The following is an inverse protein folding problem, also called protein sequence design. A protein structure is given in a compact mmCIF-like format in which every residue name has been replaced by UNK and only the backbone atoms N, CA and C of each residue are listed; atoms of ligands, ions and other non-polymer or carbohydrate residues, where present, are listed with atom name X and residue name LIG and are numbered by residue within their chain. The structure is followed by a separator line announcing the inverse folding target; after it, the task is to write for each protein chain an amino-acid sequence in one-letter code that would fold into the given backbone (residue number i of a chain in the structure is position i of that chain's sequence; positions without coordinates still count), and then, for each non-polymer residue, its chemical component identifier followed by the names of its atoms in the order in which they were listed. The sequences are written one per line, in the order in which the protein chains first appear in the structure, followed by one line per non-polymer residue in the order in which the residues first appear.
data_IF_713780729100
#
_entry.id   IF_713780729100
#
_cell.length_a   1.000
_cell.length_b   1.000
_cell.length_c   1.000
_cell.angle_alpha   90.00
_cell.angle_beta   90.00
_cell.angle_gamma   90.00
#
_symmetry.space_group_name_H-M   'P 1'
#
loop_
_entity.id
_entity.type
_entity.pdbx_description
1 polymer ?
#
# COMPACT_ATOMS: atom_id res chain seq x y z
N UNK A 1 18.69 -17.99 25.33
CA UNK A 1 18.42 -16.90 24.00
C UNK A 1 17.38 -17.07 22.94
N UNK A 2 16.34 -15.74 22.86
CA UNK A 2 15.53 -15.65 22.08
C UNK A 2 15.40 -14.95 21.08
N UNK A 3 15.91 -15.43 19.86
CA UNK A 3 16.14 -14.78 18.45
C UNK A 3 14.76 -14.49 17.55
N UNK A 4 14.25 -13.29 17.70
CA UNK A 4 12.76 -12.86 16.98
C UNK A 4 13.24 -13.51 15.40
N UNK A 5 12.10 -14.07 14.45
CA UNK A 5 12.09 -13.85 13.52
C UNK A 5 11.88 -13.22 12.83
N UNK A 6 11.10 -11.96 13.37
CA UNK A 6 10.80 -10.15 12.67
C UNK A 6 10.47 -9.70 13.60
N UNK A 7 11.59 -8.56 13.44
CA UNK A 7 10.68 -7.83 14.97
C UNK A 7 10.47 -6.30 14.71
N UNK A 8 8.96 -6.19 14.40
CA UNK A 8 8.39 -4.72 13.71
C UNK A 8 8.43 -3.84 14.91
N UNK A 9 8.64 -4.00 16.14
CA UNK A 9 8.32 -3.13 16.78
C UNK A 9 10.49 -2.24 16.88
N UNK A 10 11.59 -2.70 16.26
CA UNK A 10 12.55 -2.41 16.16
C UNK A 10 12.44 -1.62 14.55
N UNK A 11 11.60 -2.16 13.76
CA UNK A 11 11.98 -1.06 12.49
C UNK A 11 10.64 0.01 12.67
N UNK A 12 9.60 -0.12 13.45
CA UNK A 12 8.52 1.27 13.48
C UNK A 12 9.19 1.88 14.43
N UNK A 13 10.88 1.83 15.16
CA UNK A 13 11.23 2.49 16.20
C UNK A 13 12.02 3.44 15.43
N UNK A 14 12.94 3.06 14.30
CA UNK A 14 13.51 3.86 13.23
C UNK A 14 12.39 5.40 12.68
N UNK A 15 11.04 5.17 12.72
CA UNK A 15 10.61 5.96 11.88
C UNK A 15 9.42 6.57 12.20
N UNK A 16 9.36 5.92 13.63
CA UNK A 16 8.44 6.51 14.95
C UNK A 16 7.61 7.52 14.70
N UNK A 17 8.77 8.97 14.44
CA UNK A 17 7.81 10.15 14.18
C UNK A 17 6.88 10.17 12.93
N UNK A 18 7.62 9.74 11.83
CA UNK A 18 6.89 9.99 10.44
C UNK A 18 5.67 8.71 10.25
N UNK A 19 5.84 7.57 11.08
CA UNK A 19 4.63 7.30 10.83
C UNK A 19 3.56 8.03 12.10
N UNK A 20 3.87 8.18 12.97
CA UNK A 20 2.88 8.91 13.49
C UNK A 20 2.21 10.62 12.65
N UNK A 21 2.98 11.72 12.53
CA UNK A 21 2.84 12.79 12.03
C UNK A 21 1.87 12.11 10.43
N UNK A 22 2.29 10.70 9.92
CA UNK A 22 1.19 10.74 8.92
C UNK A 22 -0.02 10.40 9.34
N UNK A 23 -0.02 9.25 10.35
CA UNK A 23 -1.18 9.20 11.07
C UNK A 23 -2.14 9.90 11.18
N UNK A 24 -1.69 11.14 11.76
CA UNK A 24 -2.07 12.53 12.53
C UNK A 24 -2.81 13.30 11.41
N UNK A 25 -2.25 13.39 10.42
CA UNK A 25 -2.37 14.04 9.04
C UNK A 25 -3.55 13.13 8.22
N UNK A 26 -3.73 11.96 8.16
CA UNK A 26 -5.01 10.98 7.90
C UNK A 26 -6.07 11.91 9.25
N UNK A 27 -5.73 11.35 10.23
CA UNK A 27 -7.09 11.85 11.49
C UNK A 27 -7.55 13.02 11.52
N UNK A 28 -6.58 14.14 11.09
CA UNK A 28 -7.10 15.47 11.44
C UNK A 28 -7.73 15.84 9.90
N UNK A 29 -7.14 15.43 9.11
CA UNK A 29 -8.43 15.79 7.68
C UNK A 29 -9.68 15.17 7.75
N UNK A 30 -9.69 14.04 8.34
CA UNK A 30 -11.21 13.28 8.85
C UNK A 30 -11.63 12.67 7.29
N UNK A 31 -10.65 12.64 6.25
CA UNK A 31 -10.62 11.49 5.01
C UNK A 31 -9.95 10.40 4.69
N UNK A 32 -11.12 9.41 5.33
CA UNK A 32 -10.00 7.75 5.88
C UNK A 32 -10.29 7.10 4.55
N UNK A 33 -10.95 7.09 3.51
CA UNK A 33 -11.39 6.13 2.29
C UNK A 33 -10.62 7.13 0.83
N UNK A 34 -10.05 6.40 -0.29
CA UNK A 34 -9.53 6.83 -1.31
C UNK A 34 -8.48 8.64 -1.06
N UNK A 35 -8.11 8.74 -0.18
CA UNK A 35 -7.54 10.32 0.46
C UNK A 35 -6.26 10.15 -0.29
N UNK A 36 -5.88 11.31 -0.13
CA UNK A 36 -4.19 12.14 -0.40
C UNK A 36 -3.41 10.95 -0.20
N UNK A 37 -2.91 10.82 0.39
CA UNK A 37 -2.38 9.96 1.14
C UNK A 37 -2.32 8.43 -0.01
N UNK A 38 -3.57 7.83 -0.44
CA UNK A 38 -3.72 6.35 -1.01
C UNK A 38 -3.35 7.26 -2.40
N UNK A 39 -3.20 8.25 -3.04
CA UNK A 39 -3.09 8.70 -4.79
C UNK A 39 -1.26 8.90 -4.80
N UNK A 40 -1.16 9.49 -3.53
CA UNK A 40 0.34 9.94 -3.64
C UNK A 40 0.96 8.78 -3.16
N UNK A 41 1.10 7.74 -2.52
CA UNK A 41 0.96 6.19 -2.27
C UNK A 41 1.70 5.33 -4.40
N UNK A 42 -0.07 5.50 -4.61
CA UNK A 42 -0.31 4.50 -6.09
C UNK A 42 0.90 5.72 -7.10
N UNK A 43 1.13 6.84 -6.94
CA UNK A 43 2.09 7.44 -7.86
C UNK A 43 3.55 6.85 -7.91
N UNK A 44 3.88 7.22 -5.85
CA UNK A 44 5.42 6.96 -5.79
C UNK A 44 5.32 5.06 -6.14
N UNK A 45 4.44 4.74 -5.95
CA UNK A 45 5.03 2.80 -6.07
C UNK A 45 4.88 2.28 -7.43
N UNK A 46 3.89 3.36 -8.49
CA UNK A 46 4.13 3.10 -9.66
C UNK A 46 5.70 3.50 -10.03
N UNK A 47 5.66 4.42 -9.63
CA UNK A 47 7.45 4.91 -10.13
C UNK A 47 8.60 4.10 -9.49
N UNK A 48 8.38 3.63 -8.51
CA UNK A 48 9.46 2.85 -7.65
C UNK A 48 9.46 1.62 -8.46
N UNK A 49 8.30 0.57 -8.83
CA UNK A 49 8.29 -0.24 -9.67
C UNK A 49 8.24 -0.30 -11.05
N UNK A 50 8.69 1.15 -11.55
CA UNK A 50 9.03 1.26 -13.21
C UNK A 50 7.99 0.99 -14.23
N UNK A 51 6.97 1.25 -13.37
CA UNK A 51 5.35 0.90 -14.08
C UNK A 51 4.78 2.22 -14.20
N UNK A 52 3.80 2.46 -15.13
CA UNK A 52 2.80 3.09 -16.06
C UNK A 52 1.88 3.70 -14.87
N UNK A 53 0.87 2.36 -13.75
CA UNK A 53 0.12 2.42 -12.65
C UNK A 53 0.03 1.78 -11.88
N UNK A 54 -0.41 1.95 -10.76
CA UNK A 54 -0.71 1.45 -9.06
C UNK A 54 -2.01 1.55 -9.02
N UNK A 55 -2.73 0.58 -8.45
CA UNK A 55 -4.19 0.60 -8.29
C UNK A 55 -3.65 0.21 -6.73
N UNK A 56 -4.36 0.80 -5.34
CA UNK A 56 -4.60 0.37 -4.12
C UNK A 56 -5.38 -0.29 -3.84
N UNK A 57 -5.53 -1.82 -3.46
CA UNK A 57 -6.71 -2.85 -2.78
C UNK A 57 -6.08 -3.00 -1.38
N UNK A 58 -7.21 -4.24 -0.76
CA UNK A 58 -7.03 -4.14 0.50
C UNK A 58 -5.75 -5.17 0.76
N UNK A 59 -5.72 -6.00 -0.05
CA UNK A 59 -4.61 -7.58 -0.07
C UNK A 59 -4.49 -7.59 -0.97
N UNK A 60 -3.32 -8.82 -0.99
CA UNK A 60 -2.64 -9.51 -2.33
C UNK A 60 -3.19 -10.38 -2.60
N UNK A 61 -4.10 -10.80 -2.24
CA UNK A 61 -5.39 -11.90 -2.90
C UNK A 61 -6.03 -11.20 -3.81
N UNK A 62 -6.81 -10.03 -2.95
CA UNK A 62 -7.43 -9.07 -3.72
C UNK A 62 -7.10 -8.77 -5.04
N UNK A 63 -5.68 -8.11 -4.91
CA UNK A 63 -4.80 -8.28 -6.17
C UNK A 63 -4.67 -8.80 -7.14
N UNK A 64 -4.42 -9.89 -7.36
CA UNK A 64 -4.59 -11.23 -8.05
C UNK A 64 -5.85 -11.85 -8.57
N UNK A 65 -6.88 -11.94 -7.66
CA UNK A 65 -8.21 -12.12 -7.77
C UNK A 65 -8.84 -10.80 -8.98
N UNK A 66 -8.64 -9.51 -8.29
CA UNK A 66 -9.03 -8.97 -9.32
C UNK A 66 -8.02 -8.44 -11.01
N UNK A 67 -7.13 -8.83 -10.78
CA UNK A 67 -6.28 -9.18 -12.43
C UNK A 67 -6.69 -9.86 -12.99
N UNK A 68 -6.81 -11.19 -12.53
CA UNK A 68 -6.77 -12.37 -13.43
C UNK A 68 -8.79 -12.39 -13.83
N UNK A 69 -9.53 -11.65 -12.84
CA UNK A 69 -10.71 -11.64 -13.38
C UNK A 69 -11.33 -10.54 -14.37
N UNK A 70 -10.35 -9.49 -14.47
CA UNK A 70 -10.28 -8.45 -15.59
C UNK A 70 -9.78 -8.89 -16.75
N UNK A 71 -8.73 -9.62 -16.44
CA UNK A 71 -8.52 -10.21 -17.64
C UNK A 71 -8.93 -11.17 -18.88
N UNK A 72 -9.42 -11.96 -17.63
CA UNK A 72 -10.86 -12.90 -18.41
C UNK A 72 -11.88 -12.22 -18.95
N UNK A 73 -12.63 -10.94 -18.03
CA UNK A 73 -13.91 -10.49 -19.23
C UNK A 73 -13.27 -9.47 -20.29
N UNK A 74 -12.20 -9.10 -20.50
CA UNK A 74 -11.41 -8.34 -21.56
C UNK A 74 -10.51 -9.57 -23.03
N UNK A 75 -10.95 -11.04 -22.56
CA UNK A 75 -10.59 -11.93 -23.40
C UNK A 75 -8.81 -11.81 -24.06
N UNK A 76 -8.17 -10.99 -22.52
CA UNK A 76 -6.77 -11.02 -23.01
C UNK A 76 -6.54 -12.54 -22.11
N UNK A 77 -6.10 -13.52 -22.27
CA UNK A 77 -5.27 -14.04 -21.55
C UNK A 77 -3.59 -13.53 -22.39
N UNK A 78 -2.85 -13.26 -20.91
CA UNK A 78 -1.13 -12.76 -21.37
C UNK A 78 -0.87 -14.31 -21.51
#
# INVERSE_FOLDING_TARGET
MNVPFLNLKTINAAHRDELIQAATRVIDSGWYIRSQEVQAFEQEFAAYCGTRYCIGVGNGLSALTLTLRTWKELGKPQ
#
